data_IF_381464214880
#
_entry.id   IF_381464214880
#
_cell.length_a   1.000
_cell.length_b   1.000
_cell.length_c   1.000
_cell.angle_alpha   90.00
_cell.angle_beta   90.00
_cell.angle_gamma   90.00
#
_symmetry.space_group_name_H-M   'P 1'
#
loop_
_entity.id
_entity.type
_entity.pdbx_description
1 polymer ?
#
# COMPACT_ATOMS: atom_id res chain seq x y z
N UNK A 1 26.16 13.94 6.65
CA UNK A 1 24.89 13.88 5.44
C UNK A 1 24.42 12.78 5.51
N UNK A 2 25.24 11.33 5.21
CA UNK A 2 24.62 10.57 5.22
C UNK A 2 23.76 9.82 6.37
N UNK A 3 23.96 10.09 7.18
CA UNK A 3 23.10 9.84 8.77
C UNK A 3 21.44 10.62 9.09
N UNK A 4 22.14 11.82 8.10
CA UNK A 4 20.91 12.60 8.25
C UNK A 4 19.71 11.84 6.63
N UNK A 5 20.43 11.80 5.90
CA UNK A 5 19.70 10.83 4.77
C UNK A 5 19.16 9.39 5.16
N UNK A 6 19.89 8.71 6.33
CA UNK A 6 19.97 7.42 6.63
C UNK A 6 17.99 7.89 7.85
N UNK A 7 18.06 8.66 8.54
CA UNK A 7 16.77 9.02 9.69
C UNK A 7 15.84 9.17 8.52
N UNK A 8 15.74 10.31 7.53
CA UNK A 8 14.39 11.28 7.00
C UNK A 8 14.00 9.83 6.13
N UNK A 9 14.91 8.77 5.97
CA UNK A 9 14.07 7.73 5.01
C UNK A 9 13.86 6.59 6.36
N UNK A 10 14.24 6.50 7.36
CA UNK A 10 13.93 5.16 8.13
C UNK A 10 12.32 5.37 8.93
N UNK A 11 12.54 7.07 9.64
CA UNK A 11 11.38 6.73 10.00
C UNK A 11 10.11 6.89 9.34
N UNK A 12 9.68 7.05 8.15
CA UNK A 12 8.54 7.26 7.21
C UNK A 12 8.21 5.52 6.81
N UNK A 13 9.63 4.73 6.76
CA UNK A 13 9.10 3.39 6.16
C UNK A 13 8.87 2.67 6.96
N UNK A 14 9.20 3.28 9.07
CA UNK A 14 8.79 2.32 10.19
C UNK A 14 7.03 2.45 10.00
N UNK A 15 6.88 3.80 9.78
CA UNK A 15 5.37 4.39 10.13
C UNK A 15 4.71 3.58 8.78
N UNK A 16 5.39 3.10 7.43
CA UNK A 16 4.60 2.37 6.02
C UNK A 16 4.55 1.19 6.68
N UNK A 17 5.43 0.87 7.45
CA UNK A 17 5.53 -0.88 7.71
C UNK A 17 4.29 -0.55 8.56
N UNK A 18 3.88 -0.24 9.80
CA UNK A 18 3.08 -0.36 10.68
C UNK A 18 1.61 -0.09 10.21
N UNK A 19 1.54 1.18 9.19
CA UNK A 19 0.36 1.54 8.86
C UNK A 19 0.00 -0.10 7.68
N UNK A 20 0.96 -0.43 6.95
CA UNK A 20 0.61 -1.57 6.39
C UNK A 20 0.17 -2.95 7.25
N UNK A 21 0.54 -3.25 8.25
CA UNK A 21 0.14 -4.37 9.43
C UNK A 21 -1.41 -3.98 9.22
N UNK A 22 -1.01 -2.68 9.94
CA UNK A 22 -2.57 -2.15 10.48
C UNK A 22 -3.57 -2.12 9.36
N UNK A 23 -3.53 -1.95 8.24
CA UNK A 23 -4.51 -2.10 7.17
C UNK A 23 -4.47 -4.15 6.85
N UNK A 24 -3.19 -4.51 7.15
CA UNK A 24 -3.84 -6.00 6.31
C UNK A 24 -4.87 -6.52 7.30
N UNK A 25 -4.31 -6.20 9.52
CA UNK A 25 -5.29 -6.61 10.20
C UNK A 25 -7.00 -6.22 10.09
N UNK A 26 -6.88 -4.98 9.22
CA UNK A 26 -8.08 -4.03 8.92
C UNK A 26 -8.93 -4.70 8.38
N UNK A 27 -8.56 -5.38 7.01
CA UNK A 27 -8.46 -6.41 5.41
C UNK A 27 -9.27 -7.98 6.13
N UNK A 28 -8.31 -7.73 6.98
CA UNK A 28 -8.79 -9.54 7.67
C UNK A 28 -9.99 -9.35 8.56
N UNK A 29 -10.39 -8.27 9.20
CA UNK A 29 -11.36 -8.17 9.87
C UNK A 29 -12.80 -7.86 8.91
N UNK A 30 -12.52 -6.59 7.98
CA UNK A 30 -13.81 -6.55 7.16
C UNK A 30 -14.02 -7.58 6.65
N UNK A 31 -13.03 -9.12 5.78
CA UNK A 31 -13.46 -10.15 5.40
C UNK A 31 -14.31 -11.01 6.11
N UNK A 32 -13.81 -11.01 7.45
CA UNK A 32 -14.86 -11.79 8.35
C UNK A 32 -15.96 -11.25 8.37
N UNK A 33 -16.34 -10.19 8.25
CA UNK A 33 -17.35 -9.45 8.05
C UNK A 33 -17.96 -9.48 7.12
N UNK A 34 -17.52 -9.30 6.18
CA UNK A 34 -18.50 -9.04 4.64
C UNK A 34 -18.83 -10.69 4.03
N UNK A 35 -18.32 -11.39 4.34
CA UNK A 35 -18.00 -13.52 4.09
C UNK A 35 -18.74 -13.26 5.62
N UNK A 36 -18.67 -13.40 6.70
CA UNK A 36 -19.51 -14.03 7.49
C UNK A 36 -21.19 -13.58 7.71
N UNK A 37 -21.17 -13.18 8.38
CA UNK A 37 -22.57 -12.33 9.12
C UNK A 37 -23.03 -11.67 8.60
N UNK A 38 -22.54 -11.10 7.13
CA UNK A 38 -23.45 -10.03 6.34
C UNK A 38 -23.75 -10.92 4.92
N UNK A 39 -23.31 -12.39 4.80
CA UNK A 39 -23.53 -13.51 4.19
C UNK A 39 -23.22 -12.26 2.11
N UNK A 40 -22.49 -11.81 2.09
CA UNK A 40 -22.12 -10.95 0.74
C UNK A 40 -21.66 -12.01 -0.05
N UNK A 41 -21.83 -11.85 -1.29
CA UNK A 41 -21.07 -12.28 -2.69
C UNK A 41 -19.64 -12.38 -2.51
N UNK A 42 -18.74 -13.15 -2.67
CA UNK A 42 -17.61 -13.50 -2.72
C UNK A 42 -16.84 -12.16 -3.33
N UNK A 43 -18.30 -12.13 -4.68
CA UNK A 43 -17.26 -10.33 -5.48
C UNK A 43 -17.32 -9.15 -4.83
N UNK A 44 -18.71 -8.62 -3.93
CA UNK A 44 -19.27 -7.80 -3.26
C UNK A 44 -18.34 -7.31 -2.09
N UNK A 45 -18.54 -8.43 -1.49
CA UNK A 45 -17.46 -8.62 -0.22
C UNK A 45 -15.97 -8.03 -0.24
N UNK A 46 -15.46 -8.63 -1.67
CA UNK A 46 -14.22 -8.15 -1.71
C UNK A 46 -14.27 -7.08 -2.32
N UNK A 47 -14.90 -6.48 -2.78
CA UNK A 47 -14.98 -5.16 -3.35
C UNK A 47 -14.86 -3.84 -2.48
N UNK A 48 -16.04 -4.20 -1.29
CA UNK A 48 -15.99 -3.10 -0.23
C UNK A 48 -14.48 -3.30 0.70
N UNK A 49 -13.94 -4.94 0.92
CA UNK A 49 -12.95 -4.74 1.53
C UNK A 49 -11.75 -3.79 1.03
N UNK A 50 -11.71 -4.12 -0.47
CA UNK A 50 -10.49 -3.85 -1.18
C UNK A 50 -10.56 -1.95 -1.45
N UNK A 51 -11.70 -1.34 -1.77
CA UNK A 51 -12.06 0.14 -1.00
C UNK A 51 -11.89 0.45 0.16
N UNK A 52 -11.96 -0.16 1.10
CA UNK A 52 -12.36 0.41 2.60
C UNK A 52 -11.01 0.66 3.02
N UNK A 53 -10.21 -0.27 2.90
CA UNK A 53 -8.18 -1.09 2.99
C UNK A 53 -8.03 0.04 1.95
N UNK A 54 -7.94 0.57 1.08
CA UNK A 54 -7.14 1.23 0.27
C UNK A 54 -7.45 2.80 0.43
N UNK A 55 -8.87 3.33 1.07
CA UNK A 55 -9.66 4.51 1.84
C UNK A 55 -8.18 5.02 2.94
N UNK A 56 -8.44 3.75 3.67
CA UNK A 56 -7.63 3.58 4.99
C UNK A 56 -6.01 4.01 5.21
N UNK A 57 -5.64 2.93 4.03
CA UNK A 57 -4.26 2.82 3.41
C UNK A 57 -3.57 3.98 3.32
N UNK A 58 -4.75 4.81 2.24
CA UNK A 58 -4.32 6.18 1.98
C UNK A 58 -4.60 7.10 3.05
N UNK A 59 -5.36 7.31 3.74
CA UNK A 59 -5.81 8.31 5.15
C UNK A 59 -4.66 8.43 5.59
N UNK A 60 -4.24 7.17 6.15
CA UNK A 60 -2.98 6.88 7.33
C UNK A 60 -1.62 6.78 6.68
N UNK A 61 -1.31 6.77 5.32
CA UNK A 61 0.07 7.03 4.37
C UNK A 61 0.23 8.87 4.52
N UNK A 62 -0.93 9.35 4.26
CA UNK A 62 -1.32 10.66 3.94
C UNK A 62 -1.03 11.61 5.54
N UNK A 63 -1.34 11.29 6.81
CA UNK A 63 -1.69 11.65 7.73
C UNK A 63 -0.40 11.33 8.48
N UNK A 64 -0.19 9.83 8.68
CA UNK A 64 0.63 9.37 9.59
C UNK A 64 2.12 9.32 9.03
N UNK A 65 2.02 8.63 8.01
CA UNK A 65 3.24 7.76 7.46
C UNK A 65 4.06 9.63 6.74
N UNK A 66 3.72 9.90 6.00
CA UNK A 66 4.48 10.93 4.90
C UNK A 66 3.88 12.55 5.58
N UNK A 67 2.92 12.72 5.94
CA UNK A 67 2.05 13.84 6.31
C UNK A 67 2.06 15.07 5.38
N UNK A 68 1.84 14.38 4.19
CA UNK A 68 1.36 15.31 2.93
C UNK A 68 0.71 16.71 3.41
N UNK A 69 1.11 17.85 3.22
CA UNK A 69 0.51 19.13 3.24
C UNK A 69 -0.24 19.38 1.77
N UNK A 70 0.21 18.38 0.86
CA UNK A 70 -0.36 18.79 -0.67
C UNK A 70 -1.71 18.70 -0.91
N UNK A 71 -2.43 19.45 -1.83
CA UNK A 71 -4.08 19.18 -2.47
C UNK A 71 -4.63 17.46 -2.28
N UNK A 72 -5.42 17.60 -1.57
CA UNK A 72 -6.33 16.72 -1.23
C UNK A 72 -6.46 15.40 -2.35
N UNK A 73 -7.07 16.23 -3.44
CA UNK A 73 -7.98 15.71 -4.92
C UNK A 73 -6.08 15.13 -5.58
N UNK A 74 -5.29 16.09 -5.33
CA UNK A 74 -3.74 15.86 -6.32
C UNK A 74 -3.06 14.32 -5.61
N UNK A 75 -3.50 14.44 -4.51
CA UNK A 75 -2.71 13.25 -3.56
C UNK A 75 -3.53 12.21 -3.85
N UNK A 76 -5.06 12.21 -3.92
CA UNK A 76 -6.04 10.66 -4.48
C UNK A 76 -5.72 10.68 -5.45
N UNK A 77 -5.33 11.40 -6.99
CA UNK A 77 -5.01 11.44 -8.15
C UNK A 77 -3.75 10.36 -8.49
N UNK A 78 -2.60 10.88 -7.59
CA UNK A 78 -1.66 10.48 -7.61
C UNK A 78 -1.50 8.61 -7.17
N UNK A 79 -2.22 8.58 -5.61
CA UNK A 79 -2.59 7.43 -4.94
C UNK A 79 -3.27 6.70 -6.10
N UNK A 80 -4.42 6.69 -6.88
CA UNK A 80 -5.10 6.06 -7.79
C UNK A 80 -3.72 5.29 -8.52
N UNK A 81 -3.15 6.35 -9.16
CA UNK A 81 -2.24 5.90 -10.46
C UNK A 81 -1.08 5.07 -9.81
N UNK A 82 -1.02 5.05 -8.53
CA UNK A 82 0.42 4.09 -7.66
C UNK A 82 -0.54 3.28 -7.39
N UNK A 83 -1.96 3.00 -6.97
CA UNK A 83 -2.40 1.88 -6.76
C UNK A 83 -2.37 1.06 -7.75
N UNK A 84 -3.07 1.40 -9.19
CA UNK A 84 -2.73 0.72 -10.45
C UNK A 84 -1.76 0.43 -10.81
N UNK A 85 -0.47 1.05 -10.71
CA UNK A 85 0.98 0.51 -10.97
C UNK A 85 1.14 -0.75 -10.34
N UNK A 86 0.95 -1.01 -8.88
CA UNK A 86 1.61 -1.67 -8.18
C UNK A 86 0.50 -3.01 -7.99
N UNK A 87 -0.51 -2.75 -8.40
CA UNK A 87 -1.71 -4.15 -8.80
C UNK A 87 -0.82 -4.77 -9.96
N UNK A 88 -0.88 -3.77 -11.34
CA UNK A 88 -0.19 -4.05 -12.42
C UNK A 88 1.20 -4.77 -12.37
N UNK A 89 2.25 -4.58 -11.47
CA UNK A 89 3.16 -4.67 -11.36
C UNK A 89 3.72 -6.13 -10.44
N UNK A 90 2.84 -5.81 -9.35
CA UNK A 90 2.90 -7.36 -8.49
C UNK A 90 2.22 -8.76 -9.64
N UNK A 91 0.88 -7.99 -9.95
CA UNK A 91 0.50 -9.26 -10.75
C UNK A 91 1.32 -9.96 -11.52
N UNK A 92 2.03 -8.89 -12.71
CA UNK A 92 2.83 -9.16 -13.56
C UNK A 92 4.05 -10.35 -13.23
N UNK A 93 4.83 -9.85 -12.01
CA UNK A 93 5.63 -10.34 -11.27
C UNK A 93 4.97 -11.92 -10.65
N UNK A 94 3.98 -12.08 -10.39
CA UNK A 94 3.20 -12.89 -9.82
C UNK A 94 3.31 -13.86 -10.86
N UNK A 95 2.58 -13.56 -11.56
CA UNK A 95 2.56 -14.10 -12.83
C UNK A 95 3.81 -14.85 -13.47
N UNK A 96 4.85 -14.11 -13.89
CA UNK A 96 6.41 -13.88 -14.63
C UNK A 96 6.87 -15.64 -13.10
N UNK A 97 6.87 -15.34 -11.78
CA UNK A 97 7.43 -16.36 -11.25
C UNK A 97 6.42 -17.27 -11.29
N UNK A 98 5.23 -17.30 -11.75
CA UNK A 98 4.69 -18.31 -11.65
C UNK A 98 4.29 -19.38 -12.73
N UNK A 99 5.11 -18.29 -14.02
CA UNK A 99 5.66 -19.36 -15.16
C UNK A 99 6.54 -19.86 -15.29
N UNK A 100 7.60 -19.60 -14.10
CA UNK A 100 9.08 -20.17 -13.82
C UNK A 100 9.09 -21.65 -12.75
N UNK A 101 7.55 -21.39 -12.40
CA UNK A 101 7.46 -22.74 -11.55
C UNK A 101 7.74 -22.91 -10.03
N UNK A 102 7.60 -21.54 -9.29
CA UNK A 102 8.97 -21.60 -8.57
C UNK A 102 7.77 -21.70 -7.25
N UNK A 103 8.13 -22.24 -5.99
CA UNK A 103 7.77 -22.35 -4.87
C UNK A 103 7.02 -21.30 -4.52
N UNK A 104 5.31 -21.64 -4.55
CA UNK A 104 4.52 -20.78 -3.72
C UNK A 104 4.79 -19.16 -2.71
N UNK A 105 5.55 -19.91 -1.76
CA UNK A 105 5.78 -19.27 -0.88
C UNK A 105 7.37 -18.08 -1.50
N UNK A 106 8.03 -18.74 -2.23
CA UNK A 106 8.71 -17.34 -3.30
C UNK A 106 7.96 -16.36 -4.26
N UNK A 107 6.81 -17.01 -4.52
CA UNK A 107 5.93 -16.11 -5.37
C UNK A 107 5.64 -14.93 -4.54
N UNK A 108 4.62 -15.35 -3.38
CA UNK A 108 3.64 -14.65 -2.48
C UNK A 108 4.82 -13.62 -1.98
N UNK A 109 5.81 -13.91 -1.14
CA UNK A 109 7.01 -13.25 -0.68
C UNK A 109 7.36 -12.81 -1.06
N UNK A 110 8.06 -12.79 -2.42
CA UNK A 110 8.25 -11.92 -3.72
C UNK A 110 7.62 -10.48 -4.04
N UNK A 111 6.79 -11.15 -4.45
CA UNK A 111 5.35 -10.02 -5.07
C UNK A 111 5.01 -9.56 -3.62
N UNK A 112 5.03 -9.66 -2.39
CA UNK A 112 4.76 -8.86 -1.55
C UNK A 112 5.63 -8.14 -0.75
N UNK A 113 7.23 -8.25 -0.87
CA UNK A 113 8.15 -7.39 -0.60
C UNK A 113 8.01 -6.49 -1.83
N UNK A 114 7.78 -6.48 -3.17
CA UNK A 114 7.97 -5.50 -4.21
C UNK A 114 6.43 -4.77 -4.33
N UNK A 115 5.43 -5.25 -3.98
CA UNK A 115 4.38 -4.01 -3.52
C UNK A 115 4.43 -3.34 -2.38
N UNK A 116 5.27 -3.96 -1.28
CA UNK A 116 5.85 -3.04 -0.48
C UNK A 116 6.62 -2.03 -0.76
N UNK A 117 7.69 -2.35 -1.70
CA UNK A 117 8.40 -1.12 -2.27
C UNK A 117 8.26 -0.25 -2.90
N UNK A 118 7.77 -0.75 -3.80
CA UNK A 118 7.03 0.13 -4.92
C UNK A 118 5.79 1.05 -4.40
N UNK A 119 5.01 0.95 -3.62
CA UNK A 119 4.32 1.38 -2.22
C UNK A 119 4.77 2.24 -1.71
N UNK A 120 5.65 2.41 -0.92
CA UNK A 120 6.56 3.12 0.15
C UNK A 120 7.11 4.10 -0.85
N UNK A 121 8.31 3.80 -2.18
CA UNK A 121 8.61 4.76 -2.87
C UNK A 121 7.88 5.24 -3.64
N UNK A 122 6.59 4.68 -4.68
CA UNK A 122 5.57 5.96 -5.57
C UNK A 122 4.60 6.72 -3.99
N UNK A 123 4.74 6.30 -2.68
CA UNK A 123 4.11 7.12 -1.43
C UNK A 123 4.98 8.54 -1.64
N UNK A 124 6.30 7.71 -1.19
CA UNK A 124 7.32 8.65 -0.52
C UNK A 124 7.51 10.12 -1.74
N UNK A 125 8.06 9.45 -3.28
CA UNK A 125 8.27 10.30 -4.42
C UNK A 125 7.58 10.49 -4.99
N UNK A 126 6.12 10.25 -5.54
CA UNK A 126 5.54 10.54 -6.26
C UNK A 126 4.10 11.40 -5.46
N UNK A 127 3.61 10.11 -5.20
CA UNK A 127 2.16 10.55 -4.54
C UNK A 127 1.94 11.73 -3.31
N UNK A 128 3.16 11.63 -2.36
CA UNK A 128 3.43 12.98 -1.01
C UNK A 128 4.31 13.43 -1.52
N UNK A 129 4.99 13.86 -2.58
CA UNK A 129 6.49 14.24 -2.65
C UNK A 129 6.34 16.28 -2.37
N UNK A 130 5.43 16.97 -2.23
CA UNK A 130 5.11 17.92 -1.23
C UNK A 130 5.28 17.44 0.18
N UNK A 131 5.37 16.54 0.84
CA UNK A 131 5.36 16.88 2.38
C UNK A 131 6.74 16.94 3.37
N UNK A 132 7.63 17.89 2.02
CA UNK A 132 8.34 18.59 3.56
C UNK A 132 9.20 19.31 2.39
N UNK A 133 8.70 20.69 2.55
CA UNK A 133 8.82 22.02 1.46
C UNK A 133 9.03 23.16 2.78
N UNK A 134 9.55 23.15 4.11
CA UNK A 134 9.30 24.09 5.14
C UNK A 134 10.88 23.70 6.32
N UNK A 135 11.61 23.32 5.34
CA UNK A 135 13.42 23.98 6.68
C UNK A 135 14.10 24.84 5.29
#
# INVERSE_FOLDING_TARGET
MMALIRENLRRPAVRYILVGVTNTTFAWLLMNLTLGPLAMSPAAGMAIVFALTAIFHFIANRQFTFQSKGKWQHDVLRYLILLGVNYLSTTALTQWLTDLSLPLLIITTAATVWSALLGFAGGKFFVFRNASSSL
#
